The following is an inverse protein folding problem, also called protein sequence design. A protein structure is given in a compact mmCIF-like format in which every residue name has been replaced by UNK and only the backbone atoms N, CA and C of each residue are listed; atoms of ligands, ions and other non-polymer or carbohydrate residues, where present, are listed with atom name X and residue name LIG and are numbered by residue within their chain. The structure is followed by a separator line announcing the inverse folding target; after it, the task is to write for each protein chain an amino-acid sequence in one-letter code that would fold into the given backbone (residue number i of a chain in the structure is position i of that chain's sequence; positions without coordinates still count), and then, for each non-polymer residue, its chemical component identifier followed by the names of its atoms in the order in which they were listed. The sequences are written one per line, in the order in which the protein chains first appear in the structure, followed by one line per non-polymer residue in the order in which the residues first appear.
data_IF_299220920327
#
_entry.id   IF_299220920327
#
_cell.length_a   1.000
_cell.length_b   1.000
_cell.length_c   1.000
_cell.angle_alpha   90.00
_cell.angle_beta   90.00
_cell.angle_gamma   90.00
#
_symmetry.space_group_name_H-M   'P 1'
#
loop_
_entity.id
_entity.type
_entity.pdbx_description
1 polymer ?
#
# COMPACT_ATOMS: atom_id res chain seq x y z
N UNK A 1 6.00 -4.52 -3.38
CA UNK A 1 4.68 -4.67 -2.52
C UNK A 1 3.90 -5.50 -1.76
N UNK A 2 3.73 -5.32 -0.34
CA UNK A 2 2.99 -6.16 0.37
C UNK A 2 2.09 -5.79 1.36
N UNK A 3 0.57 -5.11 1.04
CA UNK A 3 -0.20 -4.96 1.78
C UNK A 3 -0.97 -6.18 0.95
N UNK A 4 -1.63 -7.17 2.03
CA UNK A 4 -1.94 -8.43 1.66
C UNK A 4 -3.28 -8.48 0.66
N UNK A 5 -4.34 -7.27 0.41
CA UNK A 5 -4.91 -6.83 -0.50
C UNK A 5 -4.60 -6.44 -1.74
N UNK A 6 -3.78 -6.14 -2.25
CA UNK A 6 -3.17 -5.29 -3.44
C UNK A 6 -2.41 -6.53 -3.99
N UNK A 7 -1.89 -7.55 -3.04
CA UNK A 7 -1.27 -8.91 -3.50
C UNK A 7 -1.85 -10.08 -3.76
N UNK A 8 -3.08 -9.62 -3.77
CA UNK A 8 -4.37 -10.84 -4.10
C UNK A 8 -4.99 -10.45 -4.93
N UNK A 9 -4.86 -8.95 -5.38
CA UNK A 9 -5.42 -8.78 -6.91
C UNK A 9 -5.11 -9.25 -8.06
N UNK A 10 -6.25 -8.94 -9.15
CA UNK A 10 -5.55 -9.68 -10.32
C UNK A 10 -4.38 -8.75 -11.01
N UNK A 11 -3.63 -8.94 -11.82
CA UNK A 11 -2.18 -8.65 -12.96
C UNK A 11 -2.81 -7.08 -13.47
N UNK A 12 -3.93 -6.98 -13.86
CA UNK A 12 -4.65 -5.98 -14.22
C UNK A 12 -4.97 -4.77 -13.03
N UNK A 13 -5.74 -5.19 -12.27
CA UNK A 13 -6.00 -4.12 -10.50
C UNK A 13 -4.35 -3.98 -10.01
N UNK A 14 -3.65 -4.94 -10.19
CA UNK A 14 -2.19 -4.32 -9.59
C UNK A 14 -1.46 -3.73 -10.57
N UNK A 15 -1.62 -3.22 -12.04
CA UNK A 15 -0.86 -2.29 -12.48
C UNK A 15 -1.78 -0.87 -12.33
N UNK A 16 -3.26 -0.82 -12.08
CA UNK A 16 -3.86 0.20 -12.47
C UNK A 16 -3.28 1.14 -10.82
N UNK A 17 -3.69 0.08 -10.11
CA UNK A 17 -2.76 0.26 -8.72
C UNK A 17 -1.88 0.96 -8.44
N UNK A 18 -0.46 0.45 -8.98
CA UNK A 18 0.92 0.95 -9.20
C UNK A 18 0.71 2.35 -10.35
N UNK A 19 -0.34 2.20 -10.95
CA UNK A 19 -0.17 3.96 -11.72
C UNK A 19 -0.87 4.49 -10.89
N UNK A 20 -1.97 4.53 -10.19
CA UNK A 20 -2.36 5.92 -9.08
C UNK A 20 -1.74 6.25 -8.19
N UNK A 21 -0.80 4.99 -7.91
CA UNK A 21 0.72 5.40 -6.44
C UNK A 21 1.33 6.37 -7.09
N UNK A 22 1.97 6.09 -8.43
CA UNK A 22 3.14 6.94 -9.25
C UNK A 22 2.67 8.01 -9.22
N UNK A 23 1.00 8.48 -10.12
CA UNK A 23 0.68 9.78 -9.91
C UNK A 23 0.64 10.49 -8.70
N UNK A 24 -0.08 9.74 -7.88
CA UNK A 24 -0.02 10.33 -6.33
C UNK A 24 1.62 10.60 -6.00
N UNK A 25 2.29 9.88 -6.02
CA UNK A 25 3.83 10.00 -5.53
C UNK A 25 3.96 11.52 -6.38
N UNK A 26 4.00 11.47 -7.51
CA UNK A 26 4.30 12.26 -8.28
C UNK A 26 4.17 13.82 -8.11
N UNK A 27 2.35 13.73 -7.47
CA UNK A 27 1.35 15.13 -7.67
C UNK A 27 1.89 15.87 -6.20
N UNK A 28 1.52 14.82 -5.64
CA UNK A 28 1.63 15.10 -3.98
C UNK A 28 2.85 15.76 -3.43
N UNK A 29 2.51 17.62 -2.91
CA UNK A 29 3.96 18.07 -2.36
C UNK A 29 4.25 17.66 -1.30
N UNK A 30 3.57 16.71 -0.20
CA UNK A 30 4.43 16.10 0.55
C UNK A 30 5.15 14.80 0.46
N UNK A 31 5.30 13.92 -0.57
CA UNK A 31 5.66 13.20 -1.39
C UNK A 31 7.02 13.34 -2.63
N UNK A 32 5.92 14.27 -3.33
CA UNK A 32 7.40 14.49 -4.36
C UNK A 32 8.88 14.79 -4.15
N UNK A 33 9.51 14.13 -4.70
CA UNK A 33 11.17 13.90 -4.82
C UNK A 33 11.45 13.66 -3.58
N UNK A 34 10.57 12.42 -2.46
CA UNK A 34 11.23 11.62 -1.57
C UNK A 34 11.94 10.14 -2.56
N UNK A 35 12.50 9.79 -2.39
CA UNK A 35 13.22 8.29 -3.09
C UNK A 35 12.55 7.40 -1.93
N UNK A 36 12.22 7.95 -0.69
CA UNK A 36 11.52 6.73 0.29
C UNK A 36 10.54 6.94 1.41
N UNK A 37 9.52 6.98 1.27
CA UNK A 37 8.01 7.20 2.44
C UNK A 37 7.84 5.84 2.75
N UNK A 38 8.06 6.73 4.19
CA UNK A 38 7.63 5.36 5.29
C UNK A 38 6.17 6.09 5.96
N UNK A 39 5.46 5.03 5.97
CA UNK A 39 3.91 4.66 6.70
C UNK A 39 4.36 4.67 7.93
N UNK A 40 3.91 4.93 9.19
CA UNK A 40 3.89 4.44 10.48
C UNK A 40 2.90 3.11 10.94
N UNK A 41 3.27 2.33 9.62
CA UNK A 41 2.06 0.89 10.23
C UNK A 41 2.52 0.00 11.23
N UNK A 42 1.64 -0.50 11.96
CA UNK A 42 1.63 -1.17 13.62
C UNK A 42 1.04 -2.33 12.74
N UNK A 43 1.62 -3.48 12.67
CA UNK A 43 1.28 -4.73 12.67
C UNK A 43 0.96 -5.50 13.69
N UNK A 44 -0.29 -5.89 13.95
CA UNK A 44 -0.91 -6.43 15.03
C UNK A 44 -1.87 -7.99 14.83
N UNK A 45 -1.16 -8.60 15.35
CA UNK A 45 -1.52 -9.95 15.52
C UNK A 45 -2.85 -10.28 16.41
N UNK A 46 -4.16 -11.03 16.13
CA UNK A 46 -5.40 -11.04 16.89
C UNK A 46 -5.78 -12.38 17.10
N UNK A 47 -5.94 -13.13 18.23
CA UNK A 47 -6.22 -14.67 18.09
C UNK A 47 -7.82 -14.71 18.74
N UNK A 48 -8.71 -15.22 18.57
CA UNK A 48 -10.12 -15.46 18.97
C UNK A 48 -10.32 -16.79 19.58
N UNK A 49 -10.78 -17.26 20.31
CA UNK A 49 -11.17 -18.61 20.99
C UNK A 49 -12.68 -18.48 21.45
N UNK A 50 -13.57 -19.54 21.10
CA UNK A 50 -14.64 -19.45 21.33
C UNK A 50 -15.25 -20.68 22.88
N UNK A 51 -15.23 -20.11 24.11
CA UNK A 51 -15.24 -20.79 25.49
C UNK A 51 -16.63 -21.67 25.14
#
# INVERSE_FOLDING_TARGET
MSVSFIAAASHADREDIRASLAELIATHPALKGKDRVSFPYRTVAYHCARI
#
